data_IF_293969328582
#
_entry.id   IF_293969328582
#
_cell.length_a   1.000
_cell.length_b   1.000
_cell.length_c   1.000
_cell.angle_alpha   90.00
_cell.angle_beta   90.00
_cell.angle_gamma   90.00
#
_symmetry.space_group_name_H-M   'P 1'
#
loop_
_entity.id
_entity.type
_entity.pdbx_description
1 polymer ?
#
# COMPACT_ATOMS: atom_id res chain seq x y z
N UNK A 1 15.25 -4.37 5.07
CA UNK A 1 13.91 -4.03 5.66
C UNK A 1 13.18 -4.09 4.23
N UNK A 2 11.94 -5.35 4.46
CA UNK A 2 11.14 -6.13 3.48
C UNK A 2 9.84 -4.80 3.35
N UNK A 3 9.20 -4.62 2.45
CA UNK A 3 8.02 -4.30 2.28
C UNK A 3 7.21 -5.18 1.01
N UNK A 4 6.07 -5.21 1.40
CA UNK A 4 5.60 -6.04 0.59
C UNK A 4 5.41 -5.98 -1.19
N UNK A 5 5.60 -7.19 -1.99
CA UNK A 5 6.05 -7.10 -3.37
C UNK A 5 5.65 -7.54 -4.20
N UNK A 6 4.22 -8.09 -3.83
CA UNK A 6 3.22 -8.74 -4.56
C UNK A 6 1.83 -7.99 -4.49
N UNK A 7 1.07 -7.88 -5.00
CA UNK A 7 -0.33 -7.74 -4.69
C UNK A 7 -1.10 -8.65 -3.41
N UNK A 8 -0.97 -9.24 -3.28
CA UNK A 8 -0.91 -10.92 -2.56
C UNK A 8 -0.54 -9.88 -0.76
N UNK A 9 0.71 -10.06 -1.12
CA UNK A 9 1.36 -9.64 0.18
C UNK A 9 0.98 -7.68 0.98
N UNK A 10 0.58 -7.56 -0.78
CA UNK A 10 -0.08 -5.75 -0.20
C UNK A 10 -1.29 -6.28 0.26
N UNK A 11 -2.30 -6.85 -0.22
CA UNK A 11 -3.49 -7.29 0.57
C UNK A 11 -3.28 -7.94 1.86
N UNK A 12 -2.80 -8.99 1.93
CA UNK A 12 -2.50 -9.55 3.88
C UNK A 12 -1.76 -8.26 4.56
N UNK A 13 -0.96 -7.54 4.15
CA UNK A 13 -0.03 -6.31 4.61
C UNK A 13 -1.33 -5.30 5.78
N UNK A 14 -2.27 -5.18 4.09
CA UNK A 14 -3.56 -3.90 4.67
C UNK A 14 -4.48 -4.65 5.35
N UNK A 15 -4.48 -6.18 5.39
CA UNK A 15 -5.44 -6.60 5.87
C UNK A 15 -5.54 -6.84 7.33
N UNK A 16 -4.72 -7.12 8.22
CA UNK A 16 -3.45 -6.96 8.82
C UNK A 16 -3.91 -5.25 9.91
N UNK A 17 -3.14 -4.90 9.22
CA UNK A 17 -3.01 -3.40 9.62
C UNK A 17 -4.72 -2.53 9.53
N UNK A 18 -5.43 -2.89 8.98
CA UNK A 18 -6.62 -2.44 9.16
C UNK A 18 -7.48 -3.28 10.40
N UNK A 19 -7.29 -4.54 10.36
CA UNK A 19 -8.11 -5.38 11.10
C UNK A 19 -9.31 -5.59 10.21
N UNK A 20 -8.81 -6.01 9.18
CA UNK A 20 -10.41 -6.38 7.49
C UNK A 20 -9.76 -7.58 7.59
N UNK A 21 -10.75 -7.93 6.80
CA UNK A 21 -10.40 -9.50 5.77
C UNK A 21 -10.59 -9.06 4.11
N UNK A 22 -9.97 -10.06 3.64
CA UNK A 22 -10.11 -9.73 1.95
C UNK A 22 -11.68 -9.47 1.49
N UNK A 23 -12.86 -10.25 1.95
CA UNK A 23 -14.07 -10.31 1.47
C UNK A 23 -14.57 -8.45 2.05
N UNK A 24 -14.01 -7.94 3.19
CA UNK A 24 -14.31 -6.84 3.06
C UNK A 24 -13.66 -5.49 2.38
N UNK A 25 -12.21 -6.10 2.34
CA UNK A 25 -11.60 -5.24 1.33
C UNK A 25 -11.95 -5.04 0.54
N UNK A 26 -12.36 -6.05 -0.59
CA UNK A 26 -12.75 -6.22 -1.90
C UNK A 26 -14.44 -5.31 -1.78
N UNK A 27 -15.38 -5.79 -0.68
CA UNK A 27 -16.45 -4.96 -0.59
C UNK A 27 -16.15 -2.79 -0.84
N UNK A 28 -15.66 -3.16 0.19
CA UNK A 28 -14.90 -1.59 0.18
C UNK A 28 -14.54 -1.00 -1.39
N UNK A 29 -13.57 -1.46 -1.45
CA UNK A 29 -13.28 -1.48 -3.46
C UNK A 29 -14.26 -1.00 -4.00
N UNK A 30 -15.33 -2.35 -4.53
CA UNK A 30 -16.01 -2.31 -5.26
C UNK A 30 -17.59 -0.81 -5.16
N UNK A 31 -17.64 -0.64 -3.86
CA UNK A 31 -18.35 0.09 -3.28
C UNK A 31 -17.85 1.79 -3.07
N UNK A 32 -16.37 2.18 -3.30
CA UNK A 32 -15.80 2.91 -3.49
C UNK A 32 -15.41 3.67 -1.30
N UNK A 33 -15.94 2.61 -0.57
CA UNK A 33 -15.97 3.41 0.56
C UNK A 33 -14.77 2.35 1.39
N UNK A 34 -13.45 2.63 0.49
CA UNK A 34 -12.28 2.36 1.41
C UNK A 34 -11.88 3.28 2.23
N UNK A 35 -11.31 2.65 3.56
CA UNK A 35 -11.26 3.78 4.84
C UNK A 35 -9.55 4.47 4.35
N UNK A 36 -9.90 4.88 3.40
CA UNK A 36 -8.26 5.59 3.22
C UNK A 36 -7.67 6.25 4.01
N UNK A 37 -8.53 7.27 4.84
CA UNK A 37 -7.72 7.44 5.71
C UNK A 37 -6.80 6.91 7.06
N UNK A 38 -7.61 5.73 7.36
CA UNK A 38 -6.97 4.62 8.15
C UNK A 38 -5.95 3.86 7.73
N UNK A 39 -5.83 3.79 6.30
CA UNK A 39 -4.86 3.07 5.81
C UNK A 39 -3.14 3.69 5.67
N UNK A 40 -4.01 5.24 5.51
CA UNK A 40 -3.17 6.32 5.22
C UNK A 40 -2.17 6.55 6.88
N UNK A 41 -3.00 6.75 7.15
CA UNK A 41 -2.53 6.34 9.14
C UNK A 41 -1.55 5.29 9.35
N UNK A 42 -1.89 3.95 8.79
CA UNK A 42 -1.18 3.19 9.30
C UNK A 42 0.21 2.59 8.32
N UNK A 43 0.06 3.18 7.06
CA UNK A 43 0.91 3.04 6.23
C UNK A 43 2.10 4.37 7.04
N UNK A 44 1.84 5.52 7.69
CA UNK A 44 2.55 6.49 7.83
C UNK A 44 3.37 5.63 9.65
N UNK A 45 2.35 5.07 10.19
CA UNK A 45 3.53 4.31 11.16
C UNK A 45 4.28 3.38 11.33
N UNK A 46 3.56 2.51 10.20
CA UNK A 46 4.20 0.82 9.74
C UNK A 46 5.54 1.42 8.84
N UNK A 47 5.28 2.16 8.14
CA UNK A 47 6.50 2.22 7.27
C UNK A 47 7.33 3.92 6.93
N UNK A 48 7.67 4.46 8.01
CA UNK A 48 8.32 5.92 8.84
C UNK A 48 9.74 5.46 8.49
N UNK A 49 10.36 6.54 8.96
CA UNK A 49 11.83 6.74 9.10
C UNK A 49 12.44 6.46 10.20
N UNK A 50 11.34 5.75 11.58
CA UNK A 50 12.14 5.30 12.61
C UNK A 50 12.11 3.69 12.66
N UNK A 51 11.37 3.34 11.31
CA UNK A 51 11.45 2.11 10.80
C UNK A 51 12.41 1.84 9.58
N UNK A 52 13.47 2.85 9.32
CA UNK A 52 14.50 2.89 8.29
C UNK A 52 14.06 3.18 6.94
N UNK A 53 12.79 3.11 7.21
CA UNK A 53 12.01 3.53 5.54
C UNK A 53 12.67 5.04 4.75
N UNK A 54 12.94 5.22 3.53
CA UNK A 54 13.32 6.78 2.98
C UNK A 54 11.69 7.65 3.12
N UNK A 55 12.15 8.74 3.99
CA UNK A 55 11.41 9.91 3.68
C UNK A 55 10.09 10.16 2.89
N UNK A 56 10.94 9.46 1.77
CA UNK A 56 9.87 9.60 0.54
C UNK A 56 9.05 8.44 0.10
N UNK A 57 8.77 7.13 1.16
CA UNK A 57 8.32 5.84 0.65
C UNK A 57 6.73 6.28 0.94
N UNK A 58 6.50 6.59 2.34
CA UNK A 58 5.31 6.99 2.31
C UNK A 58 4.77 8.22 1.53
N UNK A 59 4.88 9.29 1.34
CA UNK A 59 4.36 10.13 0.55
C UNK A 59 4.73 9.73 -0.71
N UNK A 60 5.32 8.46 -1.15
CA UNK A 60 4.80 8.09 -2.41
C UNK A 60 3.72 6.79 -2.79
N UNK A 61 3.56 5.68 -1.86
CA UNK A 61 2.32 5.23 -1.54
C UNK A 61 1.25 6.23 -1.37
N UNK A 62 1.27 7.13 -0.32
CA UNK A 62 -0.51 7.67 -0.25
C UNK A 62 -0.09 8.70 -1.85
N UNK A 63 0.37 8.97 -2.74
CA UNK A 63 0.30 9.56 -3.95
C UNK A 63 -0.35 8.75 -4.59
N UNK A 64 0.08 7.21 -4.87
CA UNK A 64 -0.69 6.47 -5.49
C UNK A 64 -1.71 5.47 -5.10
N UNK A 65 -2.26 5.68 -3.59
CA UNK A 65 -3.01 5.02 -2.86
C UNK A 65 -4.05 4.37 -3.83
N UNK A 66 -4.81 5.26 -4.66
CA UNK A 66 -5.79 4.54 -5.54
C UNK A 66 -5.52 3.17 -6.12
N UNK A 67 -4.29 3.39 -6.90
CA UNK A 67 -3.25 2.32 -7.50
C UNK A 67 -2.86 1.24 -6.83
N UNK A 68 -2.33 1.57 -5.61
CA UNK A 68 -2.26 0.33 -4.62
C UNK A 68 -3.60 -0.65 -4.50
N UNK A 69 -4.67 0.55 -4.20
CA UNK A 69 -6.23 -0.51 -3.93
C UNK A 69 -6.51 -0.79 -4.88
N UNK A 70 -6.49 -0.52 -6.58
CA UNK A 70 -6.77 -1.18 -7.38
C UNK A 70 -5.91 -2.74 -8.08
N UNK A 71 -4.73 -2.57 -7.75
CA UNK A 71 -3.73 -3.60 -7.85
C UNK A 71 -3.73 -4.96 -6.62
N UNK A 72 -4.34 -4.42 -5.58
CA UNK A 72 -4.75 -5.43 -4.35
C UNK A 72 -6.43 -6.15 -4.53
N UNK A 73 -7.36 -5.13 -4.99
CA UNK A 73 -8.91 -5.61 -4.62
C UNK A 73 -9.37 -5.48 -5.81
N UNK A 74 -8.72 -4.60 -7.17
CA UNK A 74 -9.77 -4.01 -8.39
C UNK A 74 -9.37 -4.73 -9.77
N UNK A 75 -8.46 -5.92 -9.84
CA UNK A 75 -7.64 -6.29 -10.96
C UNK A 75 -7.23 -5.31 -11.45
N UNK A 76 -6.70 -4.00 -11.06
CA UNK A 76 -5.70 -3.17 -11.63
C UNK A 76 -3.86 -3.66 -11.41
N UNK A 77 -3.23 -2.84 -12.27
CA UNK A 77 -2.01 -3.01 -12.30
C UNK A 77 -0.90 -2.98 -11.08
N UNK A 78 0.53 -3.19 -11.10
CA UNK A 78 1.37 -2.48 -9.62
C UNK A 78 1.17 -0.82 -9.88
N UNK A 79 1.38 -0.22 -9.17
CA UNK A 79 1.49 1.46 -9.58
C UNK A 79 3.18 1.64 -9.48
N UNK A 80 3.58 2.48 -10.61
CA UNK A 80 4.96 2.86 -10.55
C UNK A 80 5.14 3.56 -9.00
N UNK A 81 6.10 2.91 -8.10
CA UNK A 81 6.62 3.46 -6.91
C UNK A 81 8.19 3.93 -7.21
N UNK A 82 8.40 5.45 -7.26
CA UNK A 82 9.60 5.99 -7.53
C UNK A 82 10.57 5.58 -6.47
N UNK A 83 11.54 4.87 -6.69
CA UNK A 83 11.67 4.00 -5.55
C UNK A 83 12.26 2.70 -6.00
N UNK A 84 11.08 1.75 -6.33
CA UNK A 84 11.53 0.44 -7.31
C UNK A 84 12.63 0.34 -8.28
N UNK A 85 12.48 1.19 -8.71
CA UNK A 85 13.86 1.15 -9.84
C UNK A 85 14.93 1.78 -9.80
N UNK A 86 15.41 3.03 -8.70
CA UNK A 86 16.56 4.01 -8.26
C UNK A 86 17.38 2.88 -7.51
N UNK A 87 17.72 1.89 -7.39
CA UNK A 87 18.81 0.77 -6.73
C UNK A 87 19.06 -0.11 -7.80
N UNK A 88 18.92 0.56 -9.10
CA UNK A 88 19.50 -0.46 -10.21
C UNK A 88 20.35 0.56 -11.33
N UNK A 89 20.88 0.75 -11.20
CA UNK A 89 22.26 1.81 -11.62
C UNK A 89 22.93 2.85 -11.07
N UNK A 90 23.87 2.35 -10.33
CA UNK A 90 25.26 3.04 -10.95
C UNK A 90 26.06 2.19 -9.92
#
# INVERSE_FOLDING_TARGET
MEFPQSAKEWQEAIETGLGITAVQGQNYWANSTFPTEKLAAWLAEKYDAKHDYSPQFVPALLRNLQGLLAWTYGNGSEPYWPGSDANSQT
#
